data_IF_380327188754
#
_entry.id   IF_380327188754
#
_cell.length_a   1.000
_cell.length_b   1.000
_cell.length_c   1.000
_cell.angle_alpha   90.00
_cell.angle_beta   90.00
_cell.angle_gamma   90.00
#
_symmetry.space_group_name_H-M   'P 1'
#
loop_
_entity.id
_entity.type
_entity.pdbx_description
1 polymer ?
#
# COMPACT_ATOMS: atom_id res chain seq x y z
N UNK A 1 10.23 -16.40 22.20
CA UNK A 1 10.14 -15.21 21.94
C UNK A 1 9.33 -14.74 20.45
N UNK A 2 8.43 -14.32 20.29
CA UNK A 2 7.89 -14.00 19.50
C UNK A 2 7.12 -13.23 19.47
N UNK A 3 6.70 -11.73 19.25
CA UNK A 3 6.13 -11.13 19.16
C UNK A 3 6.11 -9.57 18.05
N UNK A 4 6.45 -9.35 17.21
CA UNK A 4 5.95 -7.95 16.38
C UNK A 4 5.15 -8.67 15.43
N UNK A 5 4.17 -8.20 15.64
CA UNK A 5 2.53 -8.25 14.87
C UNK A 5 2.03 -6.90 15.01
N UNK A 6 2.27 -5.86 13.99
CA UNK A 6 1.77 -4.44 14.09
C UNK A 6 0.61 -4.60 12.84
N UNK A 7 -0.11 -3.71 13.97
CA UNK A 7 -2.19 -3.67 13.07
C UNK A 7 -2.47 -1.98 13.61
N UNK A 8 -2.11 -1.23 12.65
CA UNK A 8 -2.58 0.04 12.73
C UNK A 8 -4.19 0.38 11.87
N UNK A 9 -5.05 1.35 12.09
CA UNK A 9 -5.90 1.87 11.21
C UNK A 9 -6.44 3.19 11.62
N UNK A 10 -6.24 4.30 10.46
CA UNK A 10 -6.30 5.26 10.38
C UNK A 10 -7.28 6.15 9.41
N UNK A 11 -8.28 7.24 10.13
CA UNK A 11 -9.16 7.62 9.19
C UNK A 11 -9.03 9.31 9.74
N UNK A 12 -9.28 10.21 8.64
CA UNK A 12 -9.39 11.40 8.35
C UNK A 12 -8.76 12.25 7.78
N UNK A 13 -8.60 13.90 7.62
CA UNK A 13 -7.80 14.69 6.22
C UNK A 13 -5.69 14.44 7.06
N UNK A 14 -5.74 13.14 6.53
CA UNK A 14 -4.00 13.20 6.53
C UNK A 14 -3.53 11.71 7.83
N UNK A 15 -3.30 10.91 7.37
CA UNK A 15 -2.76 9.71 8.12
C UNK A 15 -1.74 9.41 8.02
N UNK A 16 -0.29 9.16 8.91
CA UNK A 16 0.88 8.35 8.45
C UNK A 16 1.64 7.82 9.57
N UNK A 17 2.14 6.66 9.16
CA UNK A 17 2.63 5.53 10.22
C UNK A 17 3.66 5.01 9.37
N UNK A 18 4.32 4.86 10.55
CA UNK A 18 5.64 3.53 10.50
C UNK A 18 5.30 2.09 10.91
N UNK A 19 5.63 1.28 10.40
CA UNK A 19 5.27 -0.44 10.76
C UNK A 19 6.42 -0.78 10.88
N UNK A 20 6.93 -1.55 11.71
CA UNK A 20 8.05 -2.93 11.75
C UNK A 20 7.89 -4.17 12.17
N UNK A 21 8.06 -5.25 11.89
CA UNK A 21 7.57 -6.49 12.33
C UNK A 21 7.99 -7.69 11.48
N UNK A 22 7.89 -8.88 12.15
CA UNK A 22 7.25 -9.71 11.10
C UNK A 22 6.43 -10.12 10.94
N UNK A 23 5.01 -9.35 10.37
CA UNK A 23 3.86 -9.35 9.86
C UNK A 23 3.03 -7.47 10.85
N UNK A 24 2.89 -7.06 8.81
CA UNK A 24 2.31 -5.66 9.44
C UNK A 24 1.25 -5.26 8.74
N UNK A 25 -0.13 -5.05 8.84
CA UNK A 25 -1.78 -4.89 8.69
C UNK A 25 -1.74 -3.50 8.34
N UNK A 26 -1.91 -2.56 7.71
CA UNK A 26 -2.49 -1.21 8.02
C UNK A 26 -3.78 -1.04 7.30
N UNK A 27 -4.72 -0.19 7.52
CA UNK A 27 -5.75 0.42 6.71
C UNK A 27 -5.79 2.32 6.67
N UNK A 28 -6.00 2.33 5.64
CA UNK A 28 -6.05 3.98 5.81
C UNK A 28 -7.15 4.11 5.11
N UNK A 29 -7.71 5.07 5.83
CA UNK A 29 -9.03 5.89 4.58
C UNK A 29 -9.06 7.46 5.04
N UNK A 30 -9.18 8.30 4.27
CA UNK A 30 -9.44 10.01 3.80
C UNK A 30 -8.67 10.24 2.87
N UNK A 31 -8.59 11.55 3.07
CA UNK A 31 -7.71 12.53 2.39
C UNK A 31 -6.09 12.67 2.61
N UNK A 32 -5.19 11.95 1.72
CA UNK A 32 -3.83 11.87 2.11
C UNK A 32 -3.80 10.84 3.56
N UNK A 33 -2.75 9.64 2.56
CA UNK A 33 -1.99 8.58 3.33
C UNK A 33 -0.66 8.36 2.99
N UNK A 34 0.22 8.87 4.20
CA UNK A 34 1.93 8.39 3.91
C UNK A 34 2.39 7.19 4.89
N UNK A 35 2.68 6.08 4.61
CA UNK A 35 3.14 4.87 5.27
C UNK A 35 4.56 4.50 4.83
N UNK A 36 5.07 3.71 5.76
CA UNK A 36 6.14 2.70 5.38
C UNK A 36 6.29 2.09 6.19
N UNK A 37 5.84 0.38 5.51
CA UNK A 37 6.40 -0.67 6.45
C UNK A 37 8.08 -1.30 6.01
N UNK A 38 8.52 -2.25 7.06
CA UNK A 38 9.85 -3.17 7.20
C UNK A 38 9.09 -4.30 7.99
N UNK A 39 9.25 -5.40 7.25
CA UNK A 39 9.06 -6.56 7.34
C UNK A 39 9.14 -8.36 6.58
N UNK A 40 8.82 -9.35 7.15
CA UNK A 40 8.46 -10.38 6.35
C UNK A 40 7.57 -10.61 5.42
N UNK A 41 6.04 -10.16 6.28
CA UNK A 41 4.85 -9.87 5.44
C UNK A 41 4.63 -8.63 5.70
N UNK A 42 3.92 -7.89 4.52
CA UNK A 42 2.85 -6.54 4.84
C UNK A 42 2.08 -6.90 4.07
N UNK A 43 1.05 -5.87 4.68
CA UNK A 43 -0.62 -6.24 4.28
C UNK A 43 -0.74 -4.87 4.12
N UNK A 44 -1.10 -3.41 2.96
CA UNK A 44 -1.60 -2.24 2.91
C UNK A 44 -2.65 -1.96 2.36
N UNK A 45 -3.78 -1.31 2.97
CA UNK A 45 -5.23 -0.92 2.50
C UNK A 45 -5.07 0.56 2.43
N UNK A 46 -5.05 1.43 1.36
CA UNK A 46 -5.28 2.66 1.48
C UNK A 46 -6.51 3.13 0.08
N UNK A 47 -7.81 3.91 0.80
CA UNK A 47 -8.61 4.20 0.40
C UNK A 47 -8.80 5.91 0.60
N UNK A 48 -8.05 6.66 -0.42
CA UNK A 48 -8.77 8.33 -0.82
C UNK A 48 -8.35 8.85 -1.96
N UNK A 49 -7.98 10.33 -1.61
CA UNK A 49 -7.61 11.30 -2.66
C UNK A 49 -6.20 10.76 -3.47
N UNK A 50 -5.32 10.94 -2.26
CA UNK A 50 -3.78 10.76 -2.62
C UNK A 50 -3.22 9.44 -1.77
N UNK A 51 -2.57 8.90 -1.80
CA UNK A 51 -1.84 7.78 -1.05
C UNK A 51 -0.35 7.54 -1.69
N UNK A 52 0.56 7.67 -0.85
CA UNK A 52 1.97 7.50 -1.32
C UNK A 52 2.54 6.24 0.33
N UNK A 53 2.91 5.20 -0.58
CA UNK A 53 3.65 3.87 0.29
C UNK A 53 4.94 3.85 0.03
N UNK A 54 5.84 3.39 1.19
CA UNK A 54 7.13 2.41 0.79
C UNK A 54 7.28 1.36 1.55
N UNK A 55 7.38 -0.19 1.08
CA UNK A 55 7.40 -1.73 1.18
C UNK A 55 8.70 -2.34 0.96
N UNK A 56 9.38 -3.17 2.25
CA UNK A 56 10.66 -3.67 2.27
C UNK A 56 9.97 -4.92 3.15
N UNK A 57 10.30 -6.02 2.47
CA UNK A 57 10.08 -7.08 2.87
C UNK A 57 10.10 -8.65 2.08
N UNK A 58 10.44 -9.85 2.61
CA UNK A 58 9.92 -10.74 1.45
C UNK A 58 8.37 -11.11 0.59
N UNK A 59 7.58 -10.41 1.62
CA UNK A 59 6.39 -10.69 0.59
C UNK A 59 5.52 -9.05 1.40
N UNK A 60 5.14 -8.64 0.20
CA UNK A 60 4.35 -7.23 0.25
C UNK A 60 3.24 -7.13 -0.73
N UNK A 61 2.08 -6.81 -0.15
CA UNK A 61 0.97 -6.54 -0.80
C UNK A 61 -0.22 -5.17 -0.60
N UNK A 62 0.37 -4.41 -1.57
CA UNK A 62 -1.02 -3.33 -1.00
C UNK A 62 -2.21 -3.32 -2.20
N UNK A 63 -2.93 -2.60 -2.21
CA UNK A 63 -4.23 -2.19 -2.40
C UNK A 63 -4.67 -0.84 -2.25
N UNK A 64 -4.69 -0.20 -3.56
CA UNK A 64 -4.93 1.31 -3.26
C UNK A 64 -6.09 1.50 -4.11
N UNK A 65 -7.06 2.24 -3.68
CA UNK A 65 -8.27 2.58 -4.41
C UNK A 65 -8.59 4.05 -4.30
N UNK A 66 -8.76 5.03 -5.27
CA UNK A 66 -8.54 6.40 -5.04
C UNK A 66 -8.45 7.46 -6.17
N UNK A 67 -7.93 8.72 -6.56
CA UNK A 67 -7.41 9.19 -7.81
C UNK A 67 -6.25 9.25 -7.58
N UNK A 68 -4.89 9.18 -6.69
CA UNK A 68 -3.84 9.35 -6.68
C UNK A 68 -3.29 8.49 -6.09
N UNK A 69 -2.00 7.45 -6.63
CA UNK A 69 -1.73 6.44 -5.76
C UNK A 69 0.22 6.66 -6.01
N UNK A 70 0.57 6.61 -5.06
CA UNK A 70 2.14 6.20 -5.29
C UNK A 70 3.08 5.34 -4.65
N UNK A 71 3.45 3.91 -5.66
CA UNK A 71 4.09 2.99 -4.70
C UNK A 71 5.37 2.74 -4.81
N UNK A 72 6.09 1.91 -3.55
CA UNK A 72 7.82 1.68 -4.04
C UNK A 72 7.84 0.53 -3.31
N UNK A 73 8.46 -0.44 -3.53
CA UNK A 73 8.04 -1.95 -3.20
C UNK A 73 9.98 -2.61 -3.13
N UNK A 74 10.32 -3.32 -2.53
CA UNK A 74 11.08 -3.84 -2.38
C UNK A 74 11.45 -5.73 -2.33
N UNK A 75 11.38 -6.63 -2.46
CA UNK A 75 11.72 -7.51 -1.75
C UNK A 75 11.78 -9.25 -2.60
N UNK A 76 11.82 -10.18 -2.26
CA UNK A 76 11.52 -11.24 -3.13
C UNK A 76 9.77 -11.41 -3.95
N UNK A 77 8.88 -11.33 -3.40
CA UNK A 77 7.44 -11.36 -3.81
C UNK A 77 6.49 -9.69 -3.33
N UNK A 78 6.28 -9.37 -4.68
CA UNK A 78 5.59 -7.92 -4.57
C UNK A 78 4.03 -7.91 -5.18
N UNK A 79 3.02 -7.81 -4.68
CA UNK A 79 1.52 -7.81 -5.74
C UNK A 79 1.28 -6.54 -5.15
N UNK A 80 0.93 -5.93 -6.68
CA UNK A 80 0.42 -4.71 -6.45
C UNK A 80 -1.15 -4.56 -6.92
N UNK A 81 -2.17 -3.80 -6.75
CA UNK A 81 -3.20 -3.33 -7.04
C UNK A 81 -3.71 -2.22 -7.09
N UNK A 82 -3.99 -1.48 -7.99
CA UNK A 82 -4.73 0.07 -8.06
C UNK A 82 -5.75 0.09 -8.66
N UNK A 83 -6.58 0.69 -8.19
CA UNK A 83 -8.18 1.10 -9.05
C UNK A 83 -8.29 2.51 -9.21
N UNK A 84 -8.42 3.43 -9.82
CA UNK A 84 -8.91 4.66 -10.06
C UNK A 84 -8.29 5.57 -11.02
N UNK A 85 -7.93 7.14 -10.91
CA UNK A 85 -7.66 7.97 -11.81
C UNK A 85 -6.41 7.97 -12.26
N UNK A 86 -5.23 7.58 -11.17
CA UNK A 86 -3.75 7.71 -11.33
C UNK A 86 -3.33 6.91 -10.46
N UNK A 87 -1.99 6.20 -10.65
CA UNK A 87 -1.41 5.31 -9.80
C UNK A 87 -0.13 5.21 -10.81
N UNK A 88 1.19 5.20 -9.51
CA UNK A 88 2.67 4.95 -9.78
C UNK A 88 3.33 4.09 -9.00
N UNK A 89 3.43 3.17 -9.43
CA UNK A 89 4.49 2.08 -8.89
C UNK A 89 5.72 1.78 -9.09
N UNK A 90 6.67 1.36 -8.04
CA UNK A 90 8.32 0.69 -9.04
C UNK A 90 8.23 -0.38 -8.02
N UNK A 91 8.42 -1.99 -8.48
CA UNK A 91 8.52 -3.29 -7.70
C UNK A 91 9.86 -3.52 -7.94
N UNK A 92 11.34 -4.18 -6.97
CA UNK A 92 12.18 -4.79 -7.31
C UNK A 92 12.34 -5.55 -5.88
N UNK A 93 12.21 -7.33 -6.93
CA UNK A 93 12.34 -8.50 -6.66
C UNK A 93 12.13 -9.37 -7.65
N UNK A 94 12.41 -10.49 -6.74
CA UNK A 94 12.67 -12.05 -7.63
C UNK A 94 11.15 -12.28 -8.28
N UNK A 95 10.29 -11.90 -8.01
CA UNK A 95 8.62 -12.17 -8.50
C UNK A 95 8.00 -10.33 -8.38
N UNK A 96 7.56 -9.98 -9.10
CA UNK A 96 6.80 -8.53 -9.13
C UNK A 96 5.49 -8.67 -10.01
N UNK A 97 4.01 -8.78 -9.70
CA UNK A 97 3.15 -8.65 -10.31
C UNK A 97 2.05 -7.13 -10.21
N UNK A 98 2.11 -6.56 -11.26
CA UNK A 98 0.96 -4.80 -11.20
C UNK A 98 -0.04 -5.29 -11.86
N UNK A 99 -1.28 -4.63 -11.46
CA UNK A 99 -2.68 -4.85 -11.99
C UNK A 99 -3.23 -3.23 -11.73
N UNK A 100 -3.39 -2.43 -12.91
CA UNK A 100 -3.99 -1.16 -12.74
C UNK A 100 -5.23 -1.56 -13.77
N UNK A 101 -6.40 -1.03 -13.12
CA UNK A 101 -7.53 -0.55 -14.03
C UNK A 101 -8.37 1.07 -13.50
N UNK A 102 -8.06 1.49 -15.20
CA UNK A 102 -8.59 2.88 -14.71
C UNK A 102 -9.88 2.64 -14.42
N UNK A 103 -10.87 3.80 -14.04
CA UNK A 103 -12.08 4.20 -14.15
C UNK A 103 -12.17 4.98 -14.79
N UNK A 104 -12.40 4.41 -16.04
CA UNK A 104 -12.85 5.47 -16.75
C UNK A 104 -14.17 5.91 -16.38
N UNK A 105 -14.43 7.09 -15.89
CA UNK A 105 -15.70 7.80 -15.69
C UNK A 105 -16.39 8.30 -17.01
N UNK A 106 -17.07 7.18 -17.64
CA UNK A 106 -18.21 6.94 -18.60
C UNK A 106 -18.89 6.00 -18.23
N UNK A 107 -20.22 6.70 -17.24
CA UNK A 107 -21.28 6.73 -16.95
C UNK A 107 -22.20 7.42 -16.31
N UNK A 108 -22.64 8.57 -17.36
CA UNK A 108 -23.75 9.09 -17.95
C UNK A 108 -24.28 9.48 -16.37
#
# INVERSE_FOLDING_TARGET
MFRYSTVGKHRGRGAGGRHRGRVAVDKHRGRGAVDKHHGRVAVDRRRGRVAVGKRRGRGAVAIHRGRVSVDRRRGREAVDKHRGRVAVGKHRGRVAVDKHRPLDRCSR
#
